data_IF_473013814477
#
_entry.id   IF_473013814477
#
_cell.length_a   1.000
_cell.length_b   1.000
_cell.length_c   1.000
_cell.angle_alpha   90.00
_cell.angle_beta   90.00
_cell.angle_gamma   90.00
#
_symmetry.space_group_name_H-M   'P 1'
#
loop_
_entity.id
_entity.type
_entity.pdbx_description
1 polymer ?
#
# COMPACT_ATOMS: atom_id res chain seq x y z
N UNK A 1 7.41 21.74 -13.66
CA UNK A 1 7.00 20.81 -14.44
C UNK A 1 7.47 19.55 -15.01
N UNK A 2 6.69 18.52 -14.44
CA UNK A 2 6.55 17.35 -14.74
C UNK A 2 6.47 16.91 -15.94
N UNK A 3 7.05 16.08 -16.84
CA UNK A 3 6.53 15.35 -17.78
C UNK A 3 7.24 14.06 -18.12
N UNK A 4 6.50 13.21 -18.30
CA UNK A 4 6.29 11.61 -18.33
C UNK A 4 5.75 11.23 -19.85
N UNK A 5 7.07 10.74 -20.43
CA UNK A 5 6.56 10.36 -22.28
C UNK A 5 6.81 9.01 -22.03
N UNK A 6 6.06 8.29 -23.04
CA UNK A 6 6.13 6.96 -23.55
C UNK A 6 6.71 6.21 -22.65
N UNK A 7 7.04 5.92 -21.31
CA UNK A 7 7.00 5.77 -19.82
C UNK A 7 6.18 3.97 -19.81
N UNK A 8 7.10 2.98 -20.38
CA UNK A 8 6.94 1.46 -20.13
C UNK A 8 6.97 0.95 -18.97
N UNK A 9 6.80 0.04 -18.14
CA UNK A 9 7.20 -0.43 -17.25
C UNK A 9 6.92 -2.00 -16.73
N UNK A 10 7.76 -3.35 -16.49
CA UNK A 10 7.48 -4.67 -16.52
C UNK A 10 8.09 -5.18 -15.19
N UNK A 11 7.63 -5.77 -15.05
CA UNK A 11 7.75 -6.93 -13.48
C UNK A 11 8.52 -8.42 -14.19
N UNK A 12 9.68 -9.21 -14.68
CA UNK A 12 9.95 -9.78 -15.53
C UNK A 12 9.36 -9.52 -17.07
N UNK A 13 8.06 -10.33 -17.13
CA UNK A 13 7.16 -10.86 -18.30
C UNK A 13 6.43 -10.04 -18.27
N UNK A 14 6.18 -9.48 -16.93
CA UNK A 14 4.80 -8.97 -16.67
C UNK A 14 4.48 -7.66 -17.46
N UNK A 15 3.83 -7.17 -18.09
CA UNK A 15 3.70 -5.60 -18.53
C UNK A 15 3.29 -4.76 -17.13
N UNK A 16 3.13 -3.71 -16.58
CA UNK A 16 2.88 -3.12 -15.77
C UNK A 16 2.09 -1.50 -15.80
N UNK A 17 3.00 -0.99 -17.15
CA UNK A 17 2.74 0.22 -18.01
C UNK A 17 3.08 -0.20 -19.03
N UNK A 18 2.81 0.86 -19.71
CA UNK A 18 2.47 0.42 -21.60
C UNK A 18 2.61 1.85 -22.27
N UNK A 19 3.42 2.77 -22.55
CA UNK A 19 3.34 3.78 -23.27
C UNK A 19 3.15 5.41 -22.71
N UNK A 20 3.01 5.15 -21.68
CA UNK A 20 2.26 6.22 -20.53
C UNK A 20 3.06 7.43 -20.62
N UNK A 21 1.88 8.26 -21.25
CA UNK A 21 2.55 9.92 -21.16
C UNK A 21 1.69 10.93 -20.37
N UNK A 22 2.41 11.73 -19.76
CA UNK A 22 1.47 12.90 -19.04
C UNK A 22 2.17 13.75 -18.32
N UNK A 23 1.72 14.94 -18.12
CA UNK A 23 1.92 16.00 -17.08
C UNK A 23 1.69 16.83 -16.46
N UNK A 24 2.96 17.57 -15.33
CA UNK A 24 1.90 17.95 -14.29
C UNK A 24 2.56 19.44 -14.06
N UNK A 25 1.71 20.54 -14.33
CA UNK A 25 2.44 21.71 -13.79
C UNK A 25 2.60 22.33 -12.60
N UNK A 26 3.46 22.99 -12.26
CA UNK A 26 3.46 24.31 -11.13
C UNK A 26 1.99 24.44 -10.75
N UNK A 27 1.71 24.12 -9.07
CA UNK A 27 0.16 24.58 -9.31
C UNK A 27 -0.91 24.26 -9.50
N UNK A 28 -0.81 22.61 -10.19
CA UNK A 28 -1.47 22.38 -10.59
C UNK A 28 -1.76 21.12 -9.84
N UNK A 29 -3.15 20.25 -9.62
CA UNK A 29 -3.67 18.80 -9.03
C UNK A 29 -3.60 18.28 -10.06
N UNK A 30 -3.13 17.67 -10.69
CA UNK A 30 -3.57 16.03 -11.23
C UNK A 30 -3.78 14.39 -10.72
N UNK A 31 -4.85 14.12 -11.33
CA UNK A 31 -5.02 12.69 -10.81
C UNK A 31 -5.41 12.15 -11.63
N UNK A 32 -4.89 10.77 -11.28
CA UNK A 32 -4.55 9.14 -11.88
C UNK A 32 -6.03 8.07 -11.53
N UNK A 33 -6.83 8.00 -12.14
CA UNK A 33 -7.95 6.94 -11.90
C UNK A 33 -7.72 5.80 -12.47
N UNK A 34 -8.14 4.80 -11.89
CA UNK A 34 -8.13 3.46 -12.77
C UNK A 34 -8.44 2.29 -11.53
N UNK A 35 -8.45 1.14 -11.88
CA UNK A 35 -8.84 0.14 -11.02
C UNK A 35 -7.22 -0.25 -10.50
N UNK A 36 -8.05 -1.56 -9.68
CA UNK A 36 -6.68 -1.69 -8.53
C UNK A 36 -6.08 -2.79 -9.79
N UNK A 37 -4.57 -2.72 -9.63
CA UNK A 37 -3.36 -3.39 -10.84
C UNK A 37 -3.67 -2.93 -11.77
N UNK A 38 -4.38 -1.41 -11.95
CA UNK A 38 -4.30 -1.06 -13.29
C UNK A 38 -2.58 -0.26 -13.94
N UNK A 39 -1.42 0.16 -12.71
CA UNK A 39 -0.44 0.24 -12.96
C UNK A 39 -0.31 1.54 -12.22
N UNK A 40 -1.10 2.37 -11.11
CA UNK A 40 -1.07 3.62 -10.89
C UNK A 40 0.35 3.61 -10.19
N UNK A 41 0.56 2.56 -8.84
CA UNK A 41 1.40 2.51 -7.92
C UNK A 41 3.01 2.27 -8.60
N UNK A 42 2.77 1.70 -9.50
CA UNK A 42 4.44 1.38 -10.73
C UNK A 42 4.58 2.67 -11.18
N UNK A 43 3.81 3.62 -11.97
CA UNK A 43 3.73 4.83 -12.64
C UNK A 43 4.71 5.34 -11.28
N UNK A 44 3.94 5.82 -10.38
CA UNK A 44 4.70 6.81 -9.02
C UNK A 44 6.19 6.23 -8.65
N UNK A 45 5.89 5.24 -8.31
CA UNK A 45 7.46 4.17 -8.08
C UNK A 45 8.66 4.50 -10.01
N UNK A 46 8.08 4.16 -11.13
CA UNK A 46 9.06 4.60 -11.91
C UNK A 46 9.70 6.26 -11.81
N UNK A 47 8.39 6.86 -11.87
CA UNK A 47 9.00 8.34 -11.85
C UNK A 47 10.11 8.89 -11.00
N UNK A 48 9.55 8.10 -9.26
CA UNK A 48 10.74 8.35 -8.44
C UNK A 48 12.22 7.34 -8.63
N UNK A 49 12.15 6.66 -9.51
CA UNK A 49 13.70 5.99 -9.59
C UNK A 49 13.49 4.72 -8.38
N UNK A 50 12.72 4.00 -7.88
CA UNK A 50 12.31 3.09 -7.24
C UNK A 50 11.35 2.15 -7.85
N UNK A 51 11.34 1.68 -8.50
CA UNK A 51 10.92 0.69 -9.54
C UNK A 51 11.80 -0.51 -9.71
N UNK A 52 11.48 -1.59 -9.14
CA UNK A 52 12.48 -2.64 -9.27
C UNK A 52 12.32 -3.32 -10.30
N UNK A 53 11.05 -3.35 -11.46
CA UNK A 53 10.76 -3.74 -12.92
C UNK A 53 11.79 -3.40 -14.33
N UNK A 54 11.93 -3.72 -15.21
CA UNK A 54 12.38 -2.72 -16.30
C UNK A 54 11.54 -1.36 -16.39
N UNK A 55 12.23 -0.42 -16.54
CA UNK A 55 11.86 1.05 -16.90
C UNK A 55 12.48 1.42 -18.23
N UNK A 56 11.62 1.69 -19.14
CA UNK A 56 11.53 2.23 -20.52
C UNK A 56 10.92 4.27 -20.85
N UNK A 57 11.64 4.93 -21.51
CA UNK A 57 11.09 5.57 -21.50
C UNK A 57 11.44 6.60 -20.94
N UNK A 58 10.95 8.27 -21.07
CA UNK A 58 11.32 9.22 -20.22
C UNK A 58 10.50 10.25 -19.26
N UNK A 59 11.58 10.60 -17.99
CA UNK A 59 11.25 11.30 -17.53
C UNK A 59 11.88 12.85 -16.78
N UNK A 60 10.84 13.62 -17.24
CA UNK A 60 11.40 15.17 -16.97
C UNK A 60 11.00 16.06 -16.41
N UNK A 61 11.47 16.74 -15.27
CA UNK A 61 11.45 17.60 -14.77
C UNK A 61 11.92 18.97 -15.11
N UNK A 62 11.43 20.33 -15.31
CA UNK A 62 11.67 21.58 -15.55
C UNK A 62 12.49 21.10 -17.08
N UNK A 63 11.94 20.25 -17.71
CA UNK A 63 12.72 20.51 -18.78
C UNK A 63 14.47 19.44 -19.20
N UNK A 64 14.85 18.77 -18.00
CA UNK A 64 15.73 18.19 -17.72
C UNK A 64 15.21 16.85 -17.30
N UNK A 65 16.00 15.97 -17.93
CA UNK A 65 15.77 14.46 -17.77
C UNK A 65 16.51 13.86 -16.88
N UNK A 66 15.12 12.91 -15.31
CA UNK A 66 15.60 12.19 -14.72
C UNK A 66 16.48 10.90 -15.05
N UNK A 67 16.55 10.81 -16.12
CA UNK A 67 16.97 9.07 -16.56
C UNK A 67 18.09 8.97 -15.84
N UNK A 68 18.85 8.19 -14.84
CA UNK A 68 20.04 7.61 -14.65
C UNK A 68 20.26 8.34 -13.25
N UNK A 69 19.24 9.01 -12.94
CA UNK A 69 19.44 9.40 -11.46
C UNK A 69 18.81 8.65 -10.34
N UNK A 70 19.63 8.43 -9.63
CA UNK A 70 19.12 7.66 -8.00
C UNK A 70 18.02 8.14 -7.46
N UNK A 71 16.86 7.77 -6.96
CA UNK A 71 15.95 7.97 -5.90
C UNK A 71 15.95 9.30 -5.25
N UNK A 72 17.66 9.05 -4.64
CA UNK A 72 17.82 10.64 -3.50
C UNK A 72 18.39 11.81 -4.27
N UNK A 73 18.55 11.25 -6.03
CA UNK A 73 18.85 12.61 -6.36
C UNK A 73 17.72 12.49 -7.41
N UNK A 74 16.77 12.34 -7.36
CA UNK A 74 15.32 12.35 -7.90
C UNK A 74 14.40 13.34 -6.71
N UNK A 75 14.43 13.24 -5.14
CA UNK A 75 14.19 13.86 -4.49
C UNK A 75 15.02 15.45 -4.18
N UNK A 76 16.49 15.41 -4.36
CA UNK A 76 17.30 16.50 -4.62
C UNK A 76 16.80 17.54 -5.83
N UNK A 77 16.09 16.97 -6.83
CA UNK A 77 15.45 17.44 -8.05
C UNK A 77 14.20 18.45 -7.69
N UNK A 78 13.42 17.81 -6.85
CA UNK A 78 12.39 18.46 -6.12
C UNK A 78 11.16 17.15 -6.24
N UNK A 79 11.37 16.16 -6.71
CA UNK A 79 10.21 15.33 -6.57
C UNK A 79 9.60 14.54 -5.18
N UNK A 80 8.92 14.72 -4.40
CA UNK A 80 8.76 13.54 -3.56
C UNK A 80 7.24 12.97 -3.10
N UNK A 81 7.28 11.36 -3.15
CA UNK A 81 6.67 10.45 -3.10
C UNK A 81 6.25 10.32 -1.41
N UNK A 82 5.27 10.46 -1.27
CA UNK A 82 4.19 9.22 -0.40
C UNK A 82 3.44 8.52 -1.07
N UNK A 83 4.49 7.12 -0.57
CA UNK A 83 3.79 5.68 -0.83
C UNK A 83 2.78 5.46 0.06
N UNK A 84 1.91 4.35 -0.98
CA UNK A 84 1.03 3.11 -0.48
C UNK A 84 1.13 3.02 1.15
N UNK A 85 0.40 3.21 2.09
CA UNK A 85 0.72 2.80 3.53
C UNK A 85 1.82 3.72 4.05
N UNK A 86 1.81 5.14 4.13
CA UNK A 86 2.57 6.20 4.76
C UNK A 86 3.90 6.23 4.71
N UNK A 87 4.23 5.40 5.30
CA UNK A 87 5.92 5.09 5.01
C UNK A 87 6.38 5.99 6.28
N UNK A 88 6.13 5.85 7.63
CA UNK A 88 6.28 7.51 8.58
C UNK A 88 7.46 6.19 9.47
N UNK A 89 8.07 7.06 10.17
CA UNK A 89 9.02 6.42 11.01
C UNK A 89 8.28 6.06 12.34
N UNK A 90 7.74 5.41 12.43
CA UNK A 90 6.34 4.54 13.71
C UNK A 90 6.89 5.12 15.31
N UNK A 91 8.51 5.01 15.45
CA UNK A 91 9.26 4.94 16.48
C UNK A 91 9.48 6.96 16.89
N UNK A 92 9.54 7.31 15.87
CA UNK A 92 9.95 8.54 15.79
C UNK A 92 9.00 9.56 16.24
N UNK A 93 8.97 10.60 16.74
CA UNK A 93 7.96 11.79 16.95
C UNK A 93 7.98 12.61 16.11
N UNK A 94 6.51 13.00 15.95
CA UNK A 94 6.26 14.01 14.71
C UNK A 94 7.29 14.76 14.08
N UNK A 95 7.75 15.52 15.09
CA UNK A 95 8.54 16.66 14.86
C UNK A 95 10.39 16.03 14.51
N UNK A 96 10.36 15.00 15.03
CA UNK A 96 11.65 14.13 14.11
C UNK A 96 11.00 13.33 12.77
N UNK A 97 9.73 12.87 12.54
CA UNK A 97 9.69 12.76 11.27
C UNK A 97 9.75 13.58 10.16
N UNK A 98 8.84 14.79 10.69
CA UNK A 98 9.04 16.07 9.65
C UNK A 98 10.60 16.93 9.37
N UNK A 99 11.43 16.74 10.60
CA UNK A 99 13.03 17.11 10.07
C UNK A 99 13.78 15.92 9.39
N UNK A 100 13.49 14.81 9.40
CA UNK A 100 14.25 14.09 8.17
C UNK A 100 13.69 14.23 6.97
N UNK A 101 12.42 14.70 6.37
CA UNK A 101 11.61 15.08 5.15
C UNK A 101 13.24 16.30 4.92
N UNK A 102 13.46 16.88 5.91
CA UNK A 102 14.23 18.20 5.54
C UNK A 102 16.06 17.67 4.52
N UNK A 103 16.12 16.66 4.65
CA UNK A 103 17.79 16.13 4.56
C UNK A 103 17.96 16.54 3.13
N UNK A 104 17.08 16.78 2.04
CA UNK A 104 18.14 17.61 0.80
C UNK A 104 18.51 18.56 1.07
N UNK A 105 19.53 18.57 0.39
CA UNK A 105 20.21 20.23 0.60
C UNK A 105 19.57 21.42 0.00
N UNK A 106 18.81 21.46 -1.09
CA UNK A 106 17.46 21.96 -0.84
C UNK A 106 16.67 22.37 -0.27
N UNK A 107 16.07 21.58 0.47
CA UNK A 107 15.39 22.29 1.65
C UNK A 107 16.42 22.46 3.09
N UNK A 108 16.78 22.50 3.33
CA UNK A 108 17.67 22.85 4.48
C UNK A 108 17.96 23.79 4.93
N UNK A 109 18.14 24.55 3.69
CA UNK A 109 18.69 26.09 3.87
C UNK A 109 16.99 26.89 4.48
N UNK A 110 15.86 26.28 3.93
CA UNK A 110 14.73 27.03 4.30
C UNK A 110 14.02 25.58 5.71
N UNK A 111 14.64 24.92 6.03
CA UNK A 111 14.18 23.90 6.81
C UNK A 111 12.99 24.65 7.61
N UNK A 112 13.33 25.51 8.98
CA UNK A 112 12.60 26.49 9.54
C UNK A 112 11.35 27.10 8.60
N UNK A 113 11.19 28.01 7.57
CA UNK A 113 10.01 28.36 6.79
C UNK A 113 9.54 27.29 6.32
N UNK A 114 10.09 26.11 5.76
CA UNK A 114 9.77 24.74 5.58
C UNK A 114 8.33 24.06 6.58
N UNK A 115 9.31 24.10 7.87
CA UNK A 115 8.29 23.35 9.10
C UNK A 115 7.51 24.30 9.62
N UNK A 116 7.01 25.39 9.24
CA UNK A 116 6.08 26.60 9.73
C UNK A 116 5.31 26.32 8.71
N UNK A 117 5.65 26.06 6.93
CA UNK A 117 4.41 25.92 6.17
C UNK A 117 3.48 24.92 6.54
N UNK A 118 4.22 23.60 6.89
CA UNK A 118 3.90 22.25 6.83
C UNK A 118 3.12 22.12 8.25
N UNK A 119 3.36 22.91 9.64
CA UNK A 119 2.27 23.15 10.36
C UNK A 119 1.17 23.78 10.60
N UNK A 120 1.19 24.55 9.56
CA UNK A 120 0.48 25.70 9.20
C UNK A 120 -0.61 24.89 8.20
N UNK A 121 -0.43 23.90 7.09
CA UNK A 121 -1.40 23.15 6.62
C UNK A 121 -2.14 22.17 7.57
N UNK A 122 -1.54 21.72 8.02
CA UNK A 122 -1.50 20.88 9.56
C UNK A 122 -1.40 21.14 10.42
N UNK A 123 -2.36 21.67 11.41
CA UNK A 123 -2.43 22.28 12.84
C UNK A 123 -1.94 21.33 14.10
N UNK A 124 -3.09 19.90 13.46
CA UNK A 124 -2.90 18.82 14.38
C UNK A 124 -1.56 18.62 14.93
N UNK A 125 -0.63 18.65 13.71
CA UNK A 125 0.94 18.26 13.85
C UNK A 125 1.65 19.47 14.52
N UNK A 126 1.37 20.69 14.75
CA UNK A 126 1.81 21.26 15.81
C UNK A 126 1.55 21.41 16.89
N UNK A 127 0.40 20.66 17.20
CA UNK A 127 -0.23 20.57 18.74
C UNK A 127 0.50 19.02 19.41
N UNK A 128 0.71 18.30 18.37
CA UNK A 128 1.56 17.09 18.86
C UNK A 128 3.04 16.72 18.31
N UNK A 129 3.75 17.38 18.21
CA UNK A 129 4.95 17.55 17.86
C UNK A 129 5.80 16.64 18.78
N UNK A 130 5.49 16.95 20.11
CA UNK A 130 6.53 15.31 20.76
C UNK A 130 5.68 14.39 20.80
N UNK A 131 4.79 13.83 20.09
CA UNK A 131 3.75 12.40 20.46
C UNK A 131 4.65 11.61 19.15
N UNK A 132 4.97 10.51 19.79
CA UNK A 132 5.26 9.04 18.92
C UNK A 132 4.07 8.97 17.80
N UNK A 133 4.81 8.75 16.43
CA UNK A 133 4.14 8.53 15.20
C UNK A 133 3.19 7.55 15.54
N UNK A 134 3.53 6.57 15.80
CA UNK A 134 2.69 5.23 15.69
C UNK A 134 1.54 5.25 16.95
N UNK A 135 1.53 6.51 17.50
CA UNK A 135 0.32 5.97 18.53
C UNK A 135 -0.80 7.05 18.09
N UNK A 136 -0.53 7.55 17.09
CA UNK A 136 -1.75 8.57 16.40
C UNK A 136 -2.60 7.85 15.45
N UNK A 137 -3.62 8.53 15.21
CA UNK A 137 -4.74 7.79 13.74
C UNK A 137 -4.17 7.93 12.94
N UNK A 138 -5.19 7.07 11.86
CA UNK A 138 -4.69 6.47 10.48
C UNK A 138 -4.55 8.00 9.68
N UNK A 139 -5.41 8.73 9.91
CA UNK A 139 -5.12 10.39 9.45
C UNK A 139 -4.42 11.34 9.77
N UNK A 140 -3.93 11.39 11.09
CA UNK A 140 -2.70 12.15 11.42
C UNK A 140 -1.99 11.62 11.40
N UNK A 141 -0.86 10.04 10.69
CA UNK A 141 -0.17 9.58 10.18
C UNK A 141 -0.24 10.18 8.97
N UNK A 142 -1.03 10.27 7.95
CA UNK A 142 -0.94 10.30 6.50
C UNK A 142 -0.94 12.01 6.19
N UNK A 143 -1.27 12.60 7.62
CA UNK A 143 -0.82 14.11 7.86
C UNK A 143 0.69 13.96 7.77
N UNK A 144 1.63 13.43 8.66
CA UNK A 144 3.18 13.61 8.95
C UNK A 144 3.48 12.91 7.85
N UNK A 145 3.18 12.06 6.89
CA UNK A 145 3.41 11.50 5.82
C UNK A 145 3.84 12.85 4.72
N UNK A 146 2.70 13.14 5.08
CA UNK A 146 2.89 14.02 3.88
C UNK A 146 3.17 15.60 4.05
N UNK A 147 3.57 15.88 5.44
CA UNK A 147 4.23 17.20 5.89
C UNK A 147 5.47 16.60 5.86
N UNK A 148 6.16 15.21 5.86
CA UNK A 148 7.83 14.97 5.84
C UNK A 148 8.07 15.52 4.41
N UNK A 149 7.02 14.99 3.15
CA UNK A 149 7.47 15.03 1.83
C UNK A 149 7.56 16.09 1.79
N UNK A 150 6.60 17.17 1.98
CA UNK A 150 6.44 18.62 1.77
C UNK A 150 7.92 18.90 2.38
N UNK A 151 8.97 18.95 3.66
CA UNK A 151 10.26 19.67 4.11
C UNK A 151 10.68 18.94 3.52
N UNK A 152 11.04 18.56 2.21
CA UNK A 152 11.77 18.00 0.83
C UNK A 152 11.90 19.98 0.46
N UNK A 153 10.79 20.86 0.27
CA UNK A 153 10.21 21.58 -0.82
C UNK A 153 10.29 20.85 -2.10
N UNK A 154 9.72 20.30 -2.08
CA UNK A 154 9.00 19.79 -3.98
C UNK A 154 8.73 20.50 -4.27
N UNK A 155 8.91 20.70 -5.86
CA UNK A 155 8.05 20.96 -7.08
C UNK A 155 7.21 20.33 -7.27
N UNK A 156 7.19 18.84 -7.13
CA UNK A 156 5.90 17.78 -7.38
C UNK A 156 5.42 16.99 -6.57
N UNK A 157 4.42 17.02 -5.79
CA UNK A 157 4.52 16.03 -4.72
C UNK A 157 3.53 15.18 -5.52
N UNK A 158 4.45 13.50 -5.27
CA UNK A 158 3.47 12.54 -5.49
C UNK A 158 3.01 11.67 -4.22
N UNK A 159 1.30 11.37 -4.84
CA UNK A 159 0.87 10.59 -3.66
C UNK A 159 0.15 8.90 -4.06
N UNK A 160 0.48 7.89 -3.10
CA UNK A 160 -0.37 7.44 -3.67
C UNK A 160 -1.57 6.14 -2.85
N UNK A 161 -2.66 6.18 -3.27
CA UNK A 161 -3.65 6.32 -2.44
C UNK A 161 -3.99 6.68 -1.36
N UNK A 162 -3.18 8.15 -0.93
CA UNK A 162 -3.62 9.13 0.55
C UNK A 162 -4.68 9.08 1.38
N UNK A 163 -6.30 8.53 0.74
CA UNK A 163 -7.24 8.61 1.35
C UNK A 163 -7.97 6.81 1.97
N UNK A 164 -6.45 6.01 1.19
CA UNK A 164 -6.97 4.82 1.78
C UNK A 164 -6.88 4.59 3.71
N UNK A 165 -8.14 3.80 4.12
CA UNK A 165 -8.49 3.26 4.97
C UNK A 165 -8.54 4.74 5.98
N UNK A 166 -8.96 5.75 5.51
CA UNK A 166 -9.21 6.77 6.31
C UNK A 166 -10.69 7.17 6.44
N UNK A 167 -11.36 7.42 7.58
CA UNK A 167 -12.62 8.14 7.54
C UNK A 167 -13.13 8.91 6.86
N UNK A 168 -14.18 9.11 6.22
CA UNK A 168 -14.67 10.20 5.23
C UNK A 168 -14.70 11.74 5.56
N UNK A 169 -14.73 12.14 6.80
CA UNK A 169 -14.63 13.17 7.49
C UNK A 169 -12.55 13.03 7.65
N UNK A 170 -11.41 12.46 7.27
CA UNK A 170 -10.63 12.72 7.69
C UNK A 170 -10.23 12.66 5.72
N UNK A 171 -10.55 12.17 5.15
CA UNK A 171 -10.51 12.01 3.69
C UNK A 171 -10.66 13.71 3.33
N UNK A 172 -11.45 13.94 3.48
CA UNK A 172 -12.35 15.58 3.57
C UNK A 172 -11.36 16.62 3.62
N UNK A 173 -11.02 16.38 4.78
CA UNK A 173 -9.62 16.96 5.91
C UNK A 173 -9.00 17.65 4.83
N UNK A 174 -8.38 16.21 4.40
CA UNK A 174 -7.02 15.77 3.39
C UNK A 174 -7.15 16.62 2.07
N UNK A 175 -8.29 16.45 1.11
CA UNK A 175 -8.30 16.89 0.40
C UNK A 175 -8.27 18.19 0.11
N UNK A 176 -8.61 19.25 1.48
CA UNK A 176 -8.98 20.72 1.61
C UNK A 176 -7.29 20.84 1.77
N UNK A 177 -6.69 20.03 2.30
CA UNK A 177 -5.34 20.29 2.25
C UNK A 177 -4.74 20.30 1.26
N UNK A 178 -4.78 19.15 0.69
CA UNK A 178 -4.07 18.89 -0.98
C UNK A 178 -4.49 20.68 -1.47
N UNK A 179 -5.64 21.27 -1.01
CA UNK A 179 -6.12 21.83 -2.45
C UNK A 179 -4.88 23.00 -1.83
N UNK A 180 -4.64 23.24 -0.61
CA UNK A 180 -3.79 24.35 0.01
C UNK A 180 -2.03 24.31 -0.42
N UNK A 181 -2.24 22.96 -0.87
CA UNK A 181 -0.54 22.90 -1.12
C UNK A 181 -0.24 23.46 -2.27
N UNK A 182 -1.18 23.13 -3.43
CA UNK A 182 -1.80 23.88 -4.85
C UNK A 182 -1.20 25.27 -4.54
N UNK A 183 -1.59 25.95 -3.59
CA UNK A 183 -1.76 27.60 -3.72
C UNK A 183 -0.23 28.04 -3.27
N UNK A 184 0.34 26.76 -2.99
CA UNK A 184 2.17 27.22 -2.85
C UNK A 184 2.60 26.99 -4.12
N UNK A 185 2.26 26.66 -4.97
CA UNK A 185 3.14 26.52 -6.66
C UNK A 185 3.01 24.95 -6.70
N UNK A 186 3.23 23.86 -5.37
CA UNK A 186 3.77 22.67 -5.77
C UNK A 186 2.28 22.10 -6.65
N UNK A 187 3.19 21.37 -7.73
CA UNK A 187 2.46 20.62 -8.67
C UNK A 187 1.76 18.97 -7.68
N UNK A 188 0.93 18.14 -7.91
CA UNK A 188 0.58 17.60 -7.02
C UNK A 188 -0.22 16.53 -8.03
N UNK A 189 0.82 14.89 -8.28
CA UNK A 189 0.46 14.11 -8.86
C UNK A 189 -0.36 13.32 -7.93
N UNK A 190 -2.23 12.65 -8.03
CA UNK A 190 -2.69 12.39 -7.23
C UNK A 190 -2.96 10.84 -7.57
N UNK A 191 -2.70 9.72 -6.95
CA UNK A 191 -3.47 8.68 -7.73
C UNK A 191 -4.15 8.19 -6.34
N UNK A 192 -5.37 7.77 -7.11
CA UNK A 192 -6.52 7.86 -6.19
C UNK A 192 -7.84 6.84 -7.15
N UNK A 193 -8.53 5.90 -6.01
CA UNK A 193 -9.96 4.77 -6.21
C UNK A 193 -11.10 5.54 -5.78
N UNK A 194 -10.64 6.70 -5.13
CA UNK A 194 -11.78 7.47 -4.82
C UNK A 194 -12.02 8.94 -5.86
N UNK A 195 -12.66 8.56 -7.04
CA UNK A 195 -12.86 9.54 -8.03
C UNK A 195 -13.69 10.62 -7.83
N UNK A 196 -14.34 10.78 -6.81
CA UNK A 196 -15.69 11.75 -6.28
C UNK A 196 -14.42 12.67 -5.63
N UNK A 197 -13.89 12.64 -4.60
CA UNK A 197 -13.45 13.84 -3.71
C UNK A 197 -12.05 14.17 -4.83
N UNK A 198 -11.07 13.40 -5.46
CA UNK A 198 -10.24 13.57 -6.02
C UNK A 198 -10.19 14.84 -7.00
N UNK A 199 -11.61 13.93 -7.91
CA UNK A 199 -11.91 15.23 -8.93
C UNK A 199 -12.28 16.96 -8.40
N UNK A 200 -12.77 16.38 -7.22
CA UNK A 200 -13.22 17.47 -6.71
C UNK A 200 -12.15 18.80 -6.08
N UNK A 201 -11.06 18.42 -6.14
CA UNK A 201 -9.94 19.23 -5.97
C UNK A 201 -8.85 19.27 -7.22
N UNK A 202 -8.82 18.59 -8.63
CA UNK A 202 -8.01 18.49 -9.45
C UNK A 202 -8.64 19.53 -10.57
N UNK A 203 -7.63 19.69 -11.44
CA UNK A 203 -7.83 20.52 -12.40
C UNK A 203 -7.99 19.71 -13.63
N UNK A 204 -7.34 18.44 -14.12
CA UNK A 204 -7.19 17.68 -14.56
C UNK A 204 -6.89 15.98 -14.09
N UNK A 205 -7.52 14.95 -14.75
CA UNK A 205 -7.23 13.95 -14.76
C UNK A 205 -6.69 12.84 -16.03
N UNK A 206 -6.06 11.94 -15.68
CA UNK A 206 -6.27 10.34 -16.07
C UNK A 206 -7.00 9.58 -16.34
N UNK A 207 -7.18 8.62 -16.51
CA UNK A 207 -7.69 7.43 -16.66
C UNK A 207 -6.55 6.39 -17.14
N UNK A 208 -6.35 5.69 -16.25
CA UNK A 208 -5.39 4.40 -16.50
C UNK A 208 -5.96 3.30 -16.49
N UNK A 209 -6.22 2.49 -17.69
CA UNK A 209 -6.91 1.11 -17.61
C UNK A 209 -5.62 -0.03 -18.56
N UNK A 210 -5.89 -0.88 -17.92
CA UNK A 210 -4.67 -2.08 -18.96
C UNK A 210 -3.39 -1.82 -19.31
N UNK A 211 -2.64 -0.94 -18.11
CA UNK A 211 -1.51 -0.50 -18.67
C UNK A 211 -1.43 0.65 -19.28
N UNK A 212 -2.09 1.52 -19.68
CA UNK A 212 -2.12 2.60 -20.47
C UNK A 212 -3.24 4.03 -19.87
N UNK A 213 -2.46 4.80 -20.38
CA UNK A 213 -3.79 6.18 -20.29
C UNK A 213 -4.49 5.65 -21.55
N UNK A 214 -6.40 5.63 -21.33
CA UNK A 214 -7.12 5.46 -22.40
C UNK A 214 -7.84 7.12 -22.22
N UNK A 215 -8.08 7.93 -21.40
CA UNK A 215 -8.92 9.33 -21.50
C UNK A 215 -8.21 10.10 -20.28
N UNK A 216 -7.48 11.75 -20.97
CA UNK A 216 -7.50 12.60 -20.27
C UNK A 216 -8.09 13.60 -20.57
N UNK A 217 -8.98 14.44 -19.56
CA UNK A 217 -9.71 15.63 -19.83
C UNK A 217 -9.58 16.71 -18.08
N UNK A 218 -10.47 17.42 -18.48
CA UNK A 218 -10.67 18.55 -17.14
C UNK A 218 -11.75 17.61 -15.80
N UNK A 219 -11.22 17.95 -14.71
CA UNK A 219 -11.67 17.07 -13.90
C UNK A 219 -12.54 17.30 -14.05
N UNK A 220 -13.40 18.25 -13.90
CA UNK A 220 -14.77 18.82 -14.41
C UNK A 220 -15.67 18.04 -15.49
N UNK A 221 -15.14 17.72 -16.69
CA UNK A 221 -15.61 16.85 -17.58
C UNK A 221 -15.54 15.70 -16.91
N UNK A 222 -14.39 15.06 -16.79
CA UNK A 222 -14.23 13.63 -16.03
C UNK A 222 -15.14 13.54 -15.18
N UNK A 223 -15.56 14.13 -14.20
CA UNK A 223 -17.10 13.83 -13.11
C UNK A 223 -18.29 13.97 -13.99
N UNK A 224 -18.46 14.70 -15.18
CA UNK A 224 -19.73 14.52 -15.28
C UNK A 224 -19.64 13.36 -16.59
N UNK A 225 -18.35 12.67 -16.59
CA UNK A 225 -18.55 11.66 -18.06
C UNK A 225 -19.40 10.47 -17.12
N UNK A 226 -20.25 9.76 -18.22
CA UNK A 226 -21.25 9.00 -17.35
C UNK A 226 -20.39 7.02 -17.54
N UNK A 227 -19.36 7.06 -18.08
CA UNK A 227 -18.05 6.24 -17.94
C UNK A 227 -17.39 6.47 -16.81
N UNK A 228 -16.77 7.44 -16.50
CA UNK A 228 -16.40 8.11 -15.64
C UNK A 228 -17.22 7.70 -13.86
N UNK A 229 -18.43 7.89 -14.05
CA UNK A 229 -19.46 7.94 -13.24
C UNK A 229 -20.29 6.36 -12.61
N UNK A 230 -19.95 5.57 -13.72
CA UNK A 230 -20.51 4.07 -14.04
C UNK A 230 -18.89 3.27 -13.18
N UNK A 231 -18.33 3.61 -13.49
CA UNK A 231 -16.77 2.77 -13.08
C UNK A 231 -15.98 3.26 -12.15
N UNK A 232 -16.50 4.65 -11.49
CA UNK A 232 -15.48 5.13 -10.35
C UNK A 232 -16.53 5.74 -9.35
N UNK A 233 -17.54 6.03 -9.65
CA UNK A 233 -18.31 7.29 -9.16
C UNK A 233 -19.28 6.42 -8.14
N UNK A 234 -19.53 4.98 -8.50
CA UNK A 234 -20.81 4.29 -7.95
C UNK A 234 -22.05 4.93 -8.14
N UNK A 235 -22.13 5.50 -9.15
CA UNK A 235 -23.68 5.57 -9.95
C UNK A 235 -24.54 4.91 -9.45
N UNK A 236 -25.58 4.73 -8.90
CA UNK A 236 -26.73 3.56 -8.31
C UNK A 236 -27.10 2.95 -9.44
N UNK A 237 -26.36 1.44 -9.36
CA UNK A 237 -26.32 0.80 -10.36
C UNK A 237 -27.81 0.31 -10.10
N UNK A 238 -29.13 0.74 -10.88
CA UNK A 238 -30.60 0.23 -11.16
C UNK A 238 -29.73 -1.12 -11.92
N UNK A 239 -29.87 -2.00 -11.87
CA UNK A 239 -29.19 -2.92 -12.73
C UNK A 239 -29.78 -3.05 -14.23
N UNK A 240 -28.58 -2.12 -15.13
CA UNK A 240 -28.62 -2.33 -16.41
C UNK A 240 -28.07 -3.69 -16.89
N UNK A 241 -28.97 -4.39 -17.08
CA UNK A 241 -28.83 -6.08 -18.02
C UNK A 241 -27.33 -5.87 -18.89
N UNK A 242 -26.70 -6.63 -18.52
CA UNK A 242 -25.10 -7.12 -19.31
C UNK A 242 -25.40 -7.32 -20.83
N UNK A 243 -25.04 -6.37 -21.41
CA UNK A 243 -25.42 -6.21 -23.12
C UNK A 243 -25.16 -7.93 -23.62
N UNK A 244 -25.62 -8.75 -23.96
CA UNK A 244 -25.71 -9.87 -24.38
C UNK A 244 -24.00 -9.85 -25.03
N UNK A 245 -23.41 -10.68 -24.74
CA UNK A 245 -22.35 -11.26 -25.68
C UNK A 245 -22.47 -12.22 -26.99
N UNK A 246 -22.66 -11.66 -27.93
CA UNK A 246 -22.31 -12.24 -28.79
C UNK A 246 -21.92 -13.18 -29.27
N UNK A 247 -22.58 -14.14 -28.73
CA UNK A 247 -21.51 -15.69 -29.10
C UNK A 247 -21.64 -15.96 -30.27
N UNK A 248 -20.57 -15.89 -30.92
CA UNK A 248 -20.02 -16.74 -31.81
C UNK A 248 -19.68 -17.62 -31.64
N UNK A 249 -20.07 -19.18 -32.09
CA UNK A 249 -20.02 -20.26 -31.39
C UNK A 249 -18.71 -21.12 -31.80
N UNK A 250 -18.02 -21.26 -30.92
CA UNK A 250 -17.00 -22.07 -30.77
C UNK A 250 -17.14 -23.62 -30.67
N UNK A 251 -17.42 -24.35 -31.60
CA UNK A 251 -17.58 -25.65 -31.44
C UNK A 251 -16.77 -26.36 -30.70
N UNK A 252 -16.87 -26.56 -29.60
CA UNK A 252 -16.33 -27.35 -28.34
C UNK A 252 -15.98 -28.93 -28.96
N UNK A 253 -14.79 -29.54 -28.79
CA UNK A 253 -14.57 -31.29 -29.32
C UNK A 253 -14.96 -31.72 -27.34
N UNK A 254 -15.50 -32.58 -27.41
CA UNK A 254 -15.89 -33.20 -25.70
C UNK A 254 -14.92 -33.54 -25.42
N UNK A 255 -15.18 -33.11 -23.78
CA UNK A 255 -13.83 -33.09 -22.85
C UNK A 255 -14.08 -34.74 -22.38
N UNK A 256 -13.10 -34.73 -21.84
CA UNK A 256 -12.30 -35.24 -21.49
C UNK A 256 -12.83 -36.19 -19.34
N UNK A 257 -13.36 -37.21 -19.19
CA UNK A 257 -13.91 -37.00 -17.30
C UNK A 257 -12.78 -36.56 -16.80
N UNK A 258 -12.90 -35.47 -15.99
CA UNK A 258 -12.34 -34.79 -14.75
C UNK A 258 -12.73 -36.56 -13.90
N UNK A 259 -10.93 -36.05 -13.30
CA UNK A 259 -10.41 -37.33 -12.09
C UNK A 259 -11.17 -36.82 -11.01
N UNK A 260 -11.79 -37.26 -9.70
CA UNK A 260 -12.17 -37.41 -8.96
C UNK A 260 -11.18 -36.89 -7.97
N UNK A 261 -10.83 -35.07 -7.47
CA UNK A 261 -10.06 -34.85 -7.13
C UNK A 261 -11.16 -34.90 -5.61
N UNK A 262 -11.00 -35.52 -4.37
CA UNK A 262 -11.86 -35.13 -3.23
C UNK A 262 -11.16 -34.23 -2.36
N UNK A 263 -11.78 -32.93 -2.68
CA UNK A 263 -11.45 -31.55 -2.12
C UNK A 263 -11.75 -32.14 -0.53
N UNK A 264 -10.87 -32.17 0.41
CA UNK A 264 -11.17 -32.05 1.68
C UNK A 264 -11.51 -30.77 1.93
N UNK A 265 -12.68 -31.13 2.65
CA UNK A 265 -13.48 -29.79 3.39
C UNK A 265 -12.96 -29.05 4.22
N UNK A 266 -12.21 -27.68 3.90
CA UNK A 266 -12.10 -26.79 4.60
C UNK A 266 -12.84 -26.18 5.68
N UNK A 267 -12.15 -26.73 7.19
CA UNK A 267 -13.31 -26.53 8.52
C UNK A 267 -12.73 -24.77 8.42
N UNK A 268 -13.99 -24.37 8.95
CA UNK A 268 -14.58 -23.13 9.14
C UNK A 268 -13.90 -23.09 10.33
N UNK A 269 -13.54 -21.77 10.72
CA UNK A 269 -13.00 -20.97 11.99
C UNK A 269 -13.71 -21.16 13.31
N UNK A 270 -15.25 -21.59 13.21
CA UNK A 270 -15.90 -22.20 13.94
C UNK A 270 -15.66 -23.14 14.61
N UNK A 271 -15.45 -24.04 13.65
CA UNK A 271 -14.91 -25.63 13.91
C UNK A 271 -13.77 -25.92 14.17
N UNK A 272 -13.05 -24.81 14.55
CA UNK A 272 -11.30 -24.91 14.96
C UNK A 272 -11.78 -24.40 16.21
N UNK A 273 -12.33 -23.27 16.60
CA UNK A 273 -11.98 -22.71 18.05
C UNK A 273 -13.28 -23.31 18.92
N UNK A 274 -14.09 -23.67 18.67
CA UNK A 274 -15.56 -24.82 19.08
C UNK A 274 -16.63 -23.58 20.07
N UNK A 275 -16.23 -22.26 19.35
CA UNK A 275 -17.37 -21.05 19.86
C UNK A 275 -18.08 -20.33 18.53
N UNK A 276 -19.12 -20.23 18.98
CA UNK A 276 -19.60 -19.27 17.25
C UNK A 276 -19.15 -17.74 17.96
N UNK A 277 -19.18 -17.08 17.24
CA UNK A 277 -18.91 -15.68 16.52
C UNK A 277 -19.86 -14.95 17.25
N UNK A 278 -21.42 -15.34 17.13
CA UNK A 278 -22.59 -14.76 17.89
C UNK A 278 -22.79 -15.06 19.14
N UNK A 279 -22.12 -16.04 19.63
CA UNK A 279 -21.77 -16.03 21.21
C UNK A 279 -21.18 -15.41 21.74
N UNK A 280 -19.67 -15.11 21.07
CA UNK A 280 -18.72 -13.69 21.48
C UNK A 280 -19.31 -12.26 21.51
N UNK A 281 -20.15 -12.05 20.22
CA UNK A 281 -20.64 -11.35 20.28
C UNK A 281 -22.01 -10.67 21.28
N UNK A 282 -22.76 -11.58 21.86
CA UNK A 282 -23.88 -11.77 22.68
C UNK A 282 -22.88 -11.41 24.01
N UNK A 283 -22.09 -12.26 24.10
CA UNK A 283 -20.98 -12.13 25.79
C UNK A 283 -20.63 -10.91 25.71
N UNK A 284 -20.40 -9.97 25.22
CA UNK A 284 -19.58 -8.75 25.18
C UNK A 284 -20.84 -7.59 24.98
N UNK A 285 -21.88 -7.88 24.61
CA UNK A 285 -22.84 -7.68 24.59
C UNK A 285 -23.65 -7.39 26.22
N UNK A 286 -23.89 -8.35 26.89
CA UNK A 286 -24.47 -8.57 28.14
C UNK A 286 -23.70 -7.60 28.94
N UNK A 287 -21.96 -7.59 28.76
CA UNK A 287 -20.70 -7.15 29.38
C UNK A 287 -21.11 -5.55 29.39
N UNK A 288 -21.44 -5.37 28.19
CA UNK A 288 -21.43 -3.66 27.93
C UNK A 288 -22.98 -2.97 28.76
N UNK A 289 -23.77 -4.20 28.85
CA UNK A 289 -25.25 -3.60 29.11
C UNK A 289 -25.41 -3.40 31.13
N UNK A 290 -24.00 -4.21 31.63
CA UNK A 290 -24.40 -4.12 33.04
C UNK A 290 -23.44 -3.42 33.62
N UNK A 291 -22.57 -2.46 32.80
CA UNK A 291 -21.64 -1.28 33.25
C UNK A 291 -22.88 0.19 33.91
N UNK A 292 -21.88 0.10 35.29
CA UNK A 292 -23.42 1.14 36.00
C UNK A 292 -22.65 2.51 35.96
N UNK A 293 -23.41 3.32 35.85
CA UNK A 293 -23.67 4.81 35.16
C UNK A 293 -22.85 5.62 36.28
N UNK A 294 -21.87 6.62 35.88
CA UNK A 294 -20.88 7.56 37.01
C UNK A 294 -20.24 6.81 38.12
N UNK A 295 -18.94 6.69 37.35
CA UNK A 295 -17.84 6.65 38.94
C UNK A 295 -17.40 7.59 39.35
N UNK A 296 -17.23 8.16 40.50
CA UNK A 296 -16.23 8.92 41.25
C UNK A 296 -14.83 8.93 40.97
N UNK A 297 -13.64 9.55 41.12
CA UNK A 297 -13.00 10.16 40.99
C UNK A 297 -11.61 8.62 41.70
N UNK A 298 -12.36 7.93 42.65
CA UNK A 298 -11.70 7.18 43.37
C UNK A 298 -11.58 5.22 42.61
N UNK A 299 -12.90 5.31 41.69
CA UNK A 299 -13.08 4.21 41.13
C UNK A 299 -11.96 4.24 39.89
N UNK A 300 -11.68 4.93 39.52
CA UNK A 300 -10.74 4.96 38.30
C UNK A 300 -9.85 4.28 38.06
N UNK A 301 -8.54 4.93 39.65
CA UNK A 301 -7.83 3.73 39.97
C UNK A 301 -7.80 2.12 40.33
N UNK A 302 -8.69 1.56 40.96
CA UNK A 302 -9.38 0.45 41.06
C UNK A 302 -10.02 -0.28 40.17
N UNK A 303 -10.36 0.42 39.10
CA UNK A 303 -10.85 -0.05 37.31
C UNK A 303 -9.41 -0.68 36.83
N UNK A 304 -8.38 0.67 36.64
CA UNK A 304 -7.12 0.03 36.31
C UNK A 304 -6.36 -1.02 36.70
N UNK A 305 -6.49 -1.21 38.33
CA UNK A 305 -5.44 -2.17 38.34
C UNK A 305 -6.94 -3.67 38.30
N UNK A 306 -7.54 -3.91 38.21
CA UNK A 306 -8.36 -4.85 37.83
C UNK A 306 -8.27 -5.34 36.33
N UNK A 307 -7.64 -4.25 35.49
CA UNK A 307 -8.18 -4.18 33.86
C UNK A 307 -6.31 -4.83 33.78
N UNK A 308 -5.25 -4.19 34.70
CA UNK A 308 -3.92 -5.06 34.83
C UNK A 308 -3.90 -6.21 34.65
N UNK A 309 -4.48 -6.69 36.60
CA UNK A 309 -4.46 -7.60 36.62
C UNK A 309 -5.36 -8.86 35.95
N UNK A 310 -5.96 -8.97 34.85
CA UNK A 310 -7.25 -9.57 33.92
C UNK A 310 -5.77 -9.47 33.05
N UNK A 311 -5.26 -8.84 32.14
CA UNK A 311 -4.41 -8.41 31.00
C UNK A 311 -2.99 -9.62 31.67
N UNK A 312 -2.70 -9.03 32.37
CA UNK A 312 -1.68 -10.21 33.56
C UNK A 312 -1.92 -11.77 33.28
N UNK A 313 -2.98 -12.21 33.68
CA UNK A 313 -3.65 -13.52 33.36
C UNK A 313 -3.75 -13.96 32.15
N UNK A 314 -4.14 -13.25 30.98
CA UNK A 314 -4.24 -13.41 29.68
C UNK A 314 -2.93 -13.85 29.26
N UNK A 315 -1.77 -12.63 29.64
CA UNK A 315 -0.83 -12.84 28.78
C UNK A 315 -0.01 -13.99 29.25
N UNK A 316 -0.40 -14.09 30.99
CA UNK A 316 0.16 -16.16 31.13
C UNK A 316 -0.27 -17.07 30.08
N UNK A 317 -1.56 -17.04 30.21
CA UNK A 317 -2.34 -18.25 29.24
C UNK A 317 -2.21 -18.25 27.61
N UNK A 318 -1.41 -17.30 27.03
CA UNK A 318 -0.95 -16.99 26.41
C UNK A 318 0.68 -17.34 26.01
N UNK A 319 1.17 -17.11 26.73
CA UNK A 319 2.99 -17.57 27.08
C UNK A 319 2.47 -19.54 27.07
N UNK A 320 2.01 -19.47 28.30
CA UNK A 320 1.86 -20.91 28.33
C UNK A 320 1.34 -21.60 27.61
N UNK A 321 0.06 -20.95 26.56
CA UNK A 321 -0.15 -21.89 25.84
C UNK A 321 1.33 -21.88 24.28
N UNK A 322 1.78 -20.99 24.22
CA UNK A 322 2.88 -20.74 23.34
C UNK A 322 4.19 -21.69 23.98
N UNK A 323 4.24 -22.23 24.95
CA UNK A 323 5.71 -23.08 25.66
C UNK A 323 5.13 -24.50 25.18
N UNK A 324 3.56 -24.84 25.00
CA UNK A 324 3.31 -25.90 25.38
C UNK A 324 2.89 -26.35 23.46
N UNK A 325 2.77 -25.13 22.81
CA UNK A 325 2.59 -25.48 21.30
C UNK A 325 3.96 -25.61 20.73
N UNK A 326 5.48 -24.89 21.64
CA UNK A 326 6.85 -25.42 21.19
C UNK A 326 7.02 -26.87 21.54
N UNK A 327 6.25 -27.33 22.87
CA UNK A 327 7.04 -28.20 23.38
C UNK A 327 6.26 -29.36 22.61
N UNK A 328 5.19 -29.43 21.21
CA UNK A 328 5.12 -29.95 20.84
C UNK A 328 5.62 -30.32 19.21
N UNK A 329 6.46 -29.66 18.71
CA UNK A 329 7.13 -29.65 17.64
C UNK A 329 8.18 -30.95 17.84
N UNK A 330 7.78 -31.70 16.95
CA UNK A 330 9.13 -32.72 16.84
C UNK A 330 10.38 -32.50 16.64
N UNK A 331 11.39 -32.81 17.65
CA UNK A 331 12.21 -32.28 17.99
C UNK A 331 13.54 -32.84 16.61
N UNK A 332 13.58 -33.56 15.48
CA UNK A 332 13.96 -33.98 14.54
C UNK A 332 13.46 -33.51 13.06
N UNK A 333 13.80 -32.76 12.19
CA UNK A 333 13.72 -32.98 10.69
C UNK A 333 14.13 -34.41 9.96
N UNK A 334 14.27 -35.14 10.65
CA UNK A 334 15.44 -36.53 10.15
C UNK A 334 13.92 -37.61 9.89
N UNK A 335 13.05 -37.33 10.72
CA UNK A 335 11.87 -38.31 10.83
C UNK A 335 10.88 -38.51 9.41
N UNK A 336 11.19 -37.39 8.68
CA UNK A 336 9.96 -37.60 7.79
C UNK A 336 10.96 -38.55 6.39
N UNK A 337 10.23 -39.72 7.00
CA UNK A 337 10.54 -41.07 5.74
C UNK A 337 10.23 -40.22 4.41
N UNK A 338 10.85 -40.83 3.51
CA UNK A 338 10.83 -40.43 1.91
C UNK A 338 9.28 -40.73 1.51
N UNK A 339 8.76 -40.04 0.89
CA UNK A 339 7.36 -40.35 0.22
C UNK A 339 7.76 -41.36 -1.00
N UNK A 340 6.93 -42.78 -0.33
CA UNK A 340 6.80 -43.87 -1.36
C UNK A 340 6.27 -43.64 -2.82
N UNK A 341 6.38 -43.25 -3.88
CA UNK A 341 6.01 -43.13 -5.20
C UNK A 341 5.82 -44.78 -5.28
N UNK A 342 4.45 -44.58 -5.71
CA UNK A 342 4.39 -46.22 -6.53
C UNK A 342 4.70 -46.63 -7.64
N UNK A 343 5.53 -46.97 -8.11
CA UNK A 343 6.07 -48.09 -9.04
C UNK A 343 5.19 -47.85 -10.20
N UNK A 344 5.25 -47.01 -11.30
CA UNK A 344 4.22 -46.89 -12.17
C UNK A 344 4.72 -48.17 -13.48
N UNK A 345 4.39 -49.17 -13.72
CA UNK A 345 4.80 -49.96 -14.93
C UNK A 345 5.17 -49.15 -16.10
N UNK A 346 6.36 -49.41 -16.70
CA UNK A 346 6.46 -48.73 -17.92
C UNK A 346 5.69 -49.28 -19.25
N UNK A 347 5.19 -47.95 -19.94
CA UNK A 347 4.85 -48.01 -20.93
C UNK A 347 5.47 -47.48 -21.91
N UNK A 348 6.38 -47.53 -22.90
CA UNK A 348 7.69 -46.50 -23.38
C UNK A 348 6.64 -46.06 -24.63
N UNK A 349 6.35 -44.92 -24.48
CA UNK A 349 6.44 -43.52 -25.63
C UNK A 349 7.78 -43.21 -26.27
N UNK A 350 8.41 -43.08 -26.77
CA UNK A 350 10.41 -42.51 -27.34
C UNK A 350 9.75 -41.35 -27.47
N UNK A 351 9.05 -40.63 -28.03
CA UNK A 351 8.88 -39.47 -28.64
C UNK A 351 8.41 -38.05 -27.62
N UNK A 352 8.34 -38.07 -26.11
CA UNK A 352 8.43 -36.63 -25.63
C UNK A 352 9.09 -36.64 -25.16
N UNK A 353 9.58 -34.73 -25.41
CA UNK A 353 10.59 -34.27 -24.91
C UNK A 353 10.95 -34.34 -23.35
N UNK A 354 11.84 -34.27 -22.51
CA UNK A 354 11.76 -34.66 -21.12
C UNK A 354 11.25 -33.17 -20.37
N UNK A 355 10.53 -33.44 -19.35
CA UNK A 355 9.88 -32.39 -18.19
C UNK A 355 11.22 -31.37 -17.97
N UNK A 356 11.16 -30.17 -17.91
CA UNK A 356 12.51 -28.98 -17.69
C UNK A 356 11.61 -29.30 -15.89
N UNK A 357 12.45 -29.52 -15.82
CA UNK A 357 12.16 -29.15 -13.77
C UNK A 357 12.99 -28.39 -13.17
N UNK A 358 12.55 -26.56 -13.15
CA UNK A 358 13.33 -25.61 -12.83
C UNK A 358 13.41 -26.38 -11.16
N UNK A 359 14.88 -26.53 -10.87
CA UNK A 359 15.15 -26.63 -9.23
C UNK A 359 15.55 -25.19 -8.60
N UNK A 360 14.43 -24.46 -8.28
CA UNK A 360 14.97 -23.20 -7.31
C UNK A 360 16.05 -23.56 -6.14
N UNK A 361 17.31 -23.45 -6.20
CA UNK A 361 18.27 -22.72 -5.00
C UNK A 361 17.81 -22.03 -4.55
N UNK A 362 17.47 -21.56 -3.48
CA UNK A 362 17.97 -20.45 -2.38
C UNK A 362 19.18 -19.95 -2.45
N UNK A 363 19.27 -18.33 -2.84
CA UNK A 363 20.67 -17.88 -2.94
C UNK A 363 21.18 -18.28 -1.58
N UNK A 364 22.42 -18.72 -1.33
CA UNK A 364 23.61 -18.26 -0.47
C UNK A 364 24.04 -17.65 0.11
N UNK A 365 23.45 -16.98 1.23
CA UNK A 365 24.02 -15.58 2.14
C UNK A 365 25.30 -15.98 2.95
N UNK A 366 26.26 -15.63 2.26
CA UNK A 366 28.13 -15.91 2.80
C UNK A 366 27.79 -14.47 3.91
N UNK A 367 27.74 -14.51 4.98
CA UNK A 367 27.91 -14.13 6.28
C UNK A 367 29.54 -13.34 6.57
N UNK A 368 30.16 -12.09 6.03
CA UNK A 368 31.40 -12.06 6.51
C UNK A 368 31.60 -10.92 7.77
N UNK A 369 32.17 -11.50 8.68
CA UNK A 369 32.31 -10.61 9.99
C UNK A 369 33.91 -9.76 9.78
N UNK A 370 33.76 -8.51 10.40
CA UNK A 370 34.44 -7.43 9.89
C UNK A 370 35.70 -7.57 11.63
N UNK A 371 36.86 -8.16 11.79
CA UNK A 371 37.49 -8.02 12.32
C UNK A 371 38.02 -6.56 12.52
N UNK A 372 38.62 -7.10 14.16
CA UNK A 372 39.41 -5.72 14.62
C UNK A 372 40.37 -4.80 13.97
N UNK A 373 41.10 -5.61 13.03
CA UNK A 373 42.26 -5.44 12.21
C UNK A 373 41.66 -4.98 10.59
N UNK A 374 40.23 -4.36 10.58
CA UNK A 374 39.91 -4.05 9.32
C UNK A 374 39.65 -5.06 8.17
N UNK A 375 39.94 -6.60 8.37
CA UNK A 375 39.50 -7.03 7.29
C UNK A 375 38.65 -8.16 7.41
N UNK A 376 37.78 -8.17 6.79
CA UNK A 376 36.41 -8.84 6.57
C UNK A 376 37.07 -10.51 6.52
N UNK A 377 36.90 -11.72 7.17
CA UNK A 377 36.64 -13.09 7.63
C UNK A 377 35.14 -13.38 6.98
N UNK A 378 34.90 -14.40 6.56
CA UNK A 378 33.87 -15.64 6.45
C UNK A 378 33.91 -16.16 7.79
N UNK A 379 32.72 -16.45 8.42
CA UNK A 379 32.04 -16.65 9.38
C UNK A 379 31.86 -18.48 9.49
#
# INVERSE_FOLDING_TARGET
MLEVRNLSAAYGQHPALNNVSLSVNPGEIVVILGANGAGKSTLLRAISGICEGRVEGEVLLSGQSLKGNSSDEIVERGIALVPEGRGIFGDLTVKENLLLGAYPARARRDEQANMERVLRLFPKLLERQSQVARTMSGGEQQMVAIGRAMMSAPEILMLDEPSLGLSPLLCKELFQNLAQVKALGIGVLLVEQNAKQSLAIADRGYLLENTQITHEDTADRLANDPAVQNAYLGANTKAVASPAARTAAIEVAPAMPASNYMATPRRTAEEQIGISIDDIVDAAARQSAEAPAAASPGTAAAASRLAQDRLSVVIKDIESAAKSARARRPQSAADLSKPQFPKTQNRENEDAPPPIIEVYRRPIVEVYLRRPSGKFERD
#
